data_IF_267003844324
#
_entry.id   IF_267003844324
#
_cell.length_a   1.000
_cell.length_b   1.000
_cell.length_c   1.000
_cell.angle_alpha   90.00
_cell.angle_beta   90.00
_cell.angle_gamma   90.00
#
_symmetry.space_group_name_H-M   'P 1'
#
loop_
_entity.id
_entity.type
_entity.pdbx_description
1 polymer ?
#
# COMPACT_ATOMS: atom_id res chain seq x y z
N UNK A 1 -0.27 21.80 -2.25
CA UNK A 1 -0.92 22.24 -0.74
C UNK A 1 0.26 22.33 0.33
N UNK A 2 1.15 21.98 0.38
CA UNK A 2 2.08 22.62 1.77
C UNK A 2 2.56 23.82 1.87
N UNK A 3 2.85 24.55 0.62
CA UNK A 3 2.75 26.18 0.61
C UNK A 3 1.68 26.60 1.58
N UNK A 4 0.21 25.78 0.62
CA UNK A 4 -0.75 27.24 1.80
C UNK A 4 -0.61 26.65 3.15
N UNK A 5 -0.49 25.11 3.63
CA UNK A 5 -0.64 24.94 5.16
C UNK A 5 0.46 26.21 6.04
N UNK A 6 1.99 25.96 5.44
CA UNK A 6 2.97 26.94 5.83
C UNK A 6 2.55 27.97 6.03
N UNK A 7 1.67 28.85 4.99
CA UNK A 7 1.11 30.10 4.87
C UNK A 7 -0.07 30.71 6.15
N UNK A 8 -0.63 29.72 6.26
CA UNK A 8 -1.85 29.60 7.42
C UNK A 8 -0.98 29.32 8.94
N UNK A 9 -0.41 29.10 8.72
CA UNK A 9 0.22 28.54 9.54
C UNK A 9 1.43 30.07 10.24
N UNK A 10 1.64 30.55 8.91
CA UNK A 10 2.46 32.10 9.06
C UNK A 10 3.81 31.33 9.19
N UNK A 11 4.10 30.58 8.69
CA UNK A 11 6.17 29.75 8.91
C UNK A 11 6.00 29.84 7.37
N UNK A 12 7.42 30.03 7.23
CA UNK A 12 8.48 29.29 6.12
C UNK A 12 8.97 28.02 6.70
N UNK A 13 9.40 27.34 5.35
CA UNK A 13 9.65 25.57 5.63
C UNK A 13 11.04 25.91 5.86
N UNK A 14 11.61 27.22 5.95
CA UNK A 14 13.21 27.32 6.67
C UNK A 14 12.81 27.51 8.43
N UNK A 15 11.51 28.12 8.96
CA UNK A 15 11.22 27.99 10.21
C UNK A 15 10.93 26.40 11.15
N UNK A 16 10.76 25.92 10.24
CA UNK A 16 10.58 24.60 10.91
C UNK A 16 12.07 23.34 11.37
N UNK A 17 11.94 23.04 12.21
CA UNK A 17 12.68 22.14 13.32
C UNK A 17 13.09 21.18 12.76
N UNK A 18 12.54 20.47 11.46
CA UNK A 18 12.66 19.35 10.59
C UNK A 18 11.25 18.84 9.88
N UNK A 19 11.60 18.00 8.84
CA UNK A 19 10.37 17.07 8.53
C UNK A 19 10.79 15.80 8.78
N UNK A 20 9.68 15.12 8.19
CA UNK A 20 9.46 13.31 8.72
C UNK A 20 7.87 13.31 7.63
N UNK A 21 8.60 11.74 7.74
CA UNK A 21 7.98 10.65 6.92
C UNK A 21 7.64 9.31 7.23
N UNK A 22 6.11 8.88 7.21
CA UNK A 22 6.38 7.25 7.16
C UNK A 22 7.00 6.89 6.62
N UNK A 23 7.75 5.96 6.86
CA UNK A 23 8.81 4.51 6.24
C UNK A 23 8.18 3.30 5.99
N UNK A 24 7.48 3.21 6.05
CA UNK A 24 6.84 2.03 5.99
C UNK A 24 6.59 1.33 7.08
N UNK A 25 6.23 -0.06 7.15
CA UNK A 25 5.41 -0.56 5.93
C UNK A 25 4.38 0.03 5.13
N UNK A 26 3.80 0.07 4.21
CA UNK A 26 2.83 0.38 3.43
C UNK A 26 3.00 0.48 1.96
N UNK A 27 2.63 1.41 0.73
CA UNK A 27 2.32 1.55 -0.55
C UNK A 27 3.97 1.51 -0.87
N UNK A 28 4.91 1.01 -1.76
CA UNK A 28 5.76 1.73 -1.77
C UNK A 28 6.07 2.83 -3.05
N UNK A 29 5.12 2.99 -3.54
CA UNK A 29 4.74 4.10 -4.21
C UNK A 29 4.76 5.33 -3.41
N UNK A 30 3.65 5.29 -2.53
CA UNK A 30 3.36 6.52 -1.99
C UNK A 30 4.45 6.21 -0.75
N UNK A 31 5.41 5.55 -0.34
CA UNK A 31 6.44 5.58 0.36
C UNK A 31 7.41 6.26 0.03
N UNK A 32 8.14 6.16 -1.48
CA UNK A 32 9.24 6.96 -2.53
C UNK A 32 8.52 8.14 -2.40
N UNK A 33 7.11 8.74 -2.51
CA UNK A 33 6.64 9.98 -2.85
C UNK A 33 7.22 10.20 -1.53
N UNK A 34 6.66 9.95 -0.25
CA UNK A 34 6.58 10.73 0.61
C UNK A 34 7.96 11.18 0.94
N UNK A 35 8.76 10.11 0.98
CA UNK A 35 10.61 10.46 1.37
C UNK A 35 11.38 11.43 0.32
N UNK A 36 10.64 11.14 -1.06
CA UNK A 36 11.72 12.54 -2.31
C UNK A 36 10.58 13.36 -1.42
N UNK A 37 10.04 13.70 -1.54
CA UNK A 37 9.01 15.17 -0.92
C UNK A 37 10.01 15.58 0.12
N UNK A 38 9.91 14.68 1.28
CA UNK A 38 10.17 15.15 2.57
C UNK A 38 11.77 15.28 2.80
N UNK A 39 12.61 14.74 1.81
CA UNK A 39 14.24 14.93 1.68
C UNK A 39 14.56 16.57 0.21
N UNK A 40 13.43 16.35 -0.47
CA UNK A 40 13.79 17.74 -0.90
C UNK A 40 13.43 18.78 -0.59
N UNK A 41 12.39 18.97 0.85
CA UNK A 41 11.85 20.20 0.85
C UNK A 41 13.15 20.01 1.76
N UNK A 42 13.49 19.27 2.52
CA UNK A 42 14.42 19.06 4.03
C UNK A 42 15.43 19.85 3.21
N UNK A 43 16.03 19.79 2.12
CA UNK A 43 16.99 20.13 1.28
C UNK A 43 17.12 21.56 1.43
N UNK A 44 16.12 22.01 0.68
CA UNK A 44 16.01 22.77 0.07
C UNK A 44 16.25 24.38 1.72
N UNK A 45 15.29 23.62 2.98
CA UNK A 45 15.40 24.38 4.07
C UNK A 45 16.76 24.27 5.08
N UNK A 46 17.35 22.97 4.52
CA UNK A 46 18.63 22.77 5.11
C UNK A 46 17.96 22.56 6.71
N UNK A 47 17.09 22.11 6.72
CA UNK A 47 16.19 21.08 7.90
C UNK A 47 16.68 19.70 7.98
N UNK A 48 16.49 18.45 9.19
CA UNK A 48 16.96 17.99 9.26
C UNK A 48 15.36 16.83 8.70
N UNK A 49 15.69 15.36 8.55
CA UNK A 49 14.73 14.48 8.15
C UNK A 49 15.03 13.34 9.33
N UNK A 50 13.90 13.14 9.82
CA UNK A 50 13.13 11.84 10.29
C UNK A 50 12.26 10.94 10.33
N UNK A 51 12.73 9.58 9.21
CA UNK A 51 11.64 8.54 9.15
C UNK A 51 11.16 8.34 10.35
N UNK A 52 10.07 7.47 10.10
CA UNK A 52 9.00 7.26 11.46
C UNK A 52 8.54 6.09 10.89
N UNK A 53 8.64 4.56 11.48
CA UNK A 53 7.71 3.81 11.18
C UNK A 53 6.43 3.60 10.93
N UNK A 54 5.94 2.95 10.28
CA UNK A 54 3.93 3.32 10.19
C UNK A 54 3.30 2.89 11.11
N UNK A 55 3.77 1.22 11.82
CA UNK A 55 3.50 0.51 13.52
C UNK A 55 4.04 1.52 14.24
N UNK A 56 4.66 2.36 14.86
CA UNK A 56 5.29 2.75 15.34
C UNK A 56 4.57 4.29 15.26
N UNK A 57 4.08 4.63 14.14
CA UNK A 57 2.78 6.04 14.22
C UNK A 57 1.27 5.54 14.53
N UNK A 58 0.69 4.06 14.61
CA UNK A 58 0.31 3.49 14.89
C UNK A 58 0.12 3.50 16.79
N UNK A 59 1.23 3.09 17.29
CA UNK A 59 1.94 2.99 18.30
C UNK A 59 1.33 4.52 19.48
N UNK A 60 2.04 5.37 18.21
CA UNK A 60 1.81 6.71 18.88
C UNK A 60 0.14 7.27 19.02
N UNK A 61 -0.83 6.97 17.96
CA UNK A 61 -2.12 7.17 18.12
C UNK A 61 -3.07 6.49 19.07
N UNK A 62 -2.46 5.12 19.42
CA UNK A 62 -2.95 4.17 20.64
C UNK A 62 -2.75 4.81 21.77
N UNK A 63 -1.44 5.95 21.74
CA UNK A 63 -1.60 6.51 23.08
C UNK A 63 -1.63 5.31 24.36
N UNK A 64 -1.58 4.66 24.45
CA UNK A 64 -0.83 3.73 25.46
C UNK A 64 0.36 2.95 26.21
N UNK A 65 1.09 2.66 27.33
CA UNK A 65 2.33 2.36 27.47
C UNK A 65 2.76 1.25 26.72
N UNK A 66 1.96 0.41 26.38
CA UNK A 66 2.56 -0.85 25.77
C UNK A 66 1.65 -0.96 24.78
N UNK A 67 1.63 -1.44 23.20
CA UNK A 67 1.08 -1.28 21.97
C UNK A 67 1.42 -2.65 20.96
N UNK A 68 0.66 -3.29 20.78
CA UNK A 68 1.16 -4.08 19.55
C UNK A 68 0.14 -3.73 18.45
N UNK A 69 0.93 -3.37 17.25
CA UNK A 69 0.60 -2.58 15.86
C UNK A 69 0.58 -3.58 14.73
N UNK A 70 -0.03 -3.92 14.26
CA UNK A 70 -0.60 -4.91 13.24
C UNK A 70 -1.04 -4.17 11.89
N UNK A 71 -0.36 -4.56 10.78
CA UNK A 71 -1.05 -3.76 9.59
C UNK A 71 -1.29 -5.01 8.74
N UNK A 72 -1.98 -5.15 7.98
CA UNK A 72 -2.85 -6.27 6.66
C UNK A 72 -1.85 -5.98 5.66
N UNK A 73 -0.78 -6.96 5.74
CA UNK A 73 0.51 -7.13 4.41
C UNK A 73 -0.25 -7.64 3.21
N UNK A 74 -1.47 -8.38 3.28
CA UNK A 74 -2.18 -8.90 2.28
C UNK A 74 -1.44 -10.09 1.90
N UNK A 75 -2.24 -11.05 1.00
CA UNK A 75 -1.81 -12.18 0.89
C UNK A 75 -1.43 -13.43 2.27
N UNK A 76 -2.65 -12.53 3.39
CA UNK A 76 -2.77 -13.41 4.47
C UNK A 76 -1.14 -13.75 5.26
N UNK A 77 -0.68 -12.76 5.23
CA UNK A 77 0.77 -11.96 6.20
C UNK A 77 0.10 -10.84 6.96
N UNK A 78 0.95 -10.80 7.32
CA UNK A 78 0.58 -9.28 8.71
C UNK A 78 2.21 -8.39 8.83
N UNK A 79 2.03 -7.22 8.70
CA UNK A 79 3.27 -6.23 9.21
C UNK A 79 2.59 -6.00 10.70
N UNK A 80 3.56 -6.51 11.76
CA UNK A 80 3.56 -6.73 12.84
C UNK A 80 4.91 -5.96 13.49
N UNK A 81 4.70 -5.17 14.69
CA UNK A 81 5.32 -4.90 15.82
C UNK A 81 4.98 -4.33 16.88
N UNK A 82 5.45 -4.20 18.52
CA UNK A 82 5.24 -4.42 19.71
C UNK A 82 6.38 -3.43 19.91
N UNK A 83 5.31 -2.49 20.55
CA UNK A 83 6.54 -1.13 21.56
C UNK A 83 5.87 -1.00 22.55
N UNK A 84 7.30 -0.81 23.73
CA UNK A 84 7.13 -0.22 24.87
C UNK A 84 7.31 1.30 25.16
N UNK A 85 6.45 2.39 26.03
CA UNK A 85 7.28 3.28 25.88
C UNK A 85 7.82 3.48 26.93
N UNK A 86 9.43 4.01 27.09
CA UNK A 86 9.98 4.57 27.86
C UNK A 86 11.05 5.38 27.99
N UNK A 87 11.26 6.49 28.35
CA UNK A 87 11.96 7.35 28.39
C UNK A 87 11.03 8.54 27.62
N UNK A 88 9.89 8.52 27.30
CA UNK A 88 9.05 9.27 26.81
C UNK A 88 9.43 8.89 24.93
N UNK A 89 9.68 7.98 24.63
CA UNK A 89 10.08 7.32 23.11
C UNK A 89 9.29 5.73 23.37
N UNK A 90 9.36 5.27 22.08
CA UNK A 90 9.54 3.84 21.56
C UNK A 90 10.32 2.84 21.96
N UNK A 91 10.85 1.73 22.44
CA UNK A 91 11.32 0.88 22.40
C UNK A 91 10.36 -0.52 22.06
N UNK A 92 10.97 -0.96 21.00
CA UNK A 92 10.31 -2.48 20.42
C UNK A 92 10.75 -3.48 21.49
N UNK A 93 9.51 -4.00 21.91
CA UNK A 93 9.82 -5.77 22.29
C UNK A 93 9.34 -6.37 21.12
N UNK A 94 8.53 -6.26 20.12
CA UNK A 94 9.31 -7.05 18.93
C UNK A 94 9.21 -6.04 17.96
N UNK A 95 10.70 -6.51 17.53
CA UNK A 95 11.30 -5.55 16.23
C UNK A 95 10.00 -5.98 14.88
N UNK A 96 9.91 -4.44 14.15
CA UNK A 96 8.95 -4.39 12.97
C UNK A 96 9.37 -5.75 11.97
N UNK A 97 8.55 -6.54 11.87
CA UNK A 97 8.87 -7.50 10.71
C UNK A 97 7.48 -7.68 9.80
N UNK A 98 7.35 -9.09 8.57
CA UNK A 98 6.69 -9.36 8.00
C UNK A 98 6.54 -10.79 8.77
N UNK A 99 4.99 -11.51 9.07
CA UNK A 99 4.95 -12.55 9.40
C UNK A 99 3.71 -13.06 9.35
N UNK A 100 4.06 -14.19 8.81
CA UNK A 100 2.78 -15.50 8.35
C UNK A 100 1.85 -16.00 9.93
N UNK A 101 0.95 -16.89 9.81
CA UNK A 101 0.01 -17.32 11.15
C UNK A 101 1.47 -18.22 11.81
N UNK A 102 2.27 -19.18 10.81
CA UNK A 102 2.57 -19.83 11.19
C UNK A 102 4.39 -19.59 11.99
N UNK A 103 4.67 -18.06 11.54
CA UNK A 103 5.72 -17.93 12.60
C UNK A 103 5.54 -16.36 13.59
N UNK A 104 4.48 -16.50 13.84
CA UNK A 104 4.34 -15.07 14.68
C UNK A 104 5.52 -15.44 16.10
N UNK A 105 5.67 -14.33 16.14
CA UNK A 105 6.62 -13.84 17.52
C UNK A 105 6.32 -13.81 18.59
N UNK A 106 6.85 -14.21 19.86
CA UNK A 106 5.99 -14.31 21.61
C UNK A 106 5.92 -12.78 21.71
N UNK A 107 4.91 -12.65 22.38
CA UNK A 107 4.45 -11.26 22.98
C UNK A 107 5.00 -11.03 24.69
N UNK A 108 6.08 -10.23 24.98
CA UNK A 108 6.52 -10.72 26.26
C UNK A 108 5.47 -9.59 27.42
N UNK A 109 4.83 -9.95 28.18
CA UNK A 109 4.47 -9.71 29.23
C UNK A 109 3.15 -9.39 29.03
N UNK A 110 1.94 -8.80 30.00
CA UNK A 110 0.41 -8.85 29.85
C UNK A 110 0.26 -6.91 29.21
N UNK A 111 -1.02 -6.66 29.45
CA UNK A 111 -1.55 -5.40 29.27
C UNK A 111 -1.15 -4.42 28.05
N UNK A 112 -1.28 -5.45 26.89
CA UNK A 112 -1.14 -5.01 25.91
C UNK A 112 -2.06 -4.13 25.16
N UNK A 113 -2.64 -2.99 24.32
CA UNK A 113 -3.51 -2.66 23.52
C UNK A 113 -2.98 -2.84 22.09
N UNK A 114 -4.38 -3.41 21.29
CA UNK A 114 -3.95 -3.94 20.03
C UNK A 114 -4.69 -3.14 19.03
N UNK A 115 -3.81 -2.54 17.82
CA UNK A 115 -4.61 -1.48 17.10
C UNK A 115 -3.64 -2.30 15.68
N UNK A 116 -4.37 -1.40 14.36
CA UNK A 116 -4.59 -1.30 13.00
C UNK A 116 -4.94 -2.75 12.40
N UNK A 117 -4.94 -2.24 11.09
CA UNK A 117 -5.67 -3.24 10.25
C UNK A 117 -5.74 -4.48 10.16
N UNK A 118 -4.96 -5.05 10.68
CA UNK A 118 -4.03 -6.89 10.89
C UNK A 118 -5.49 -7.22 11.97
N UNK A 119 -5.49 -6.86 12.77
CA UNK A 119 -6.02 -7.26 13.82
C UNK A 119 -7.48 -7.42 13.24
N UNK A 120 -8.11 -6.69 12.59
CA UNK A 120 -9.49 -6.63 12.19
C UNK A 120 -9.35 -7.54 10.65
N UNK A 121 -8.48 -8.20 10.24
CA UNK A 121 -8.34 -8.88 9.02
C UNK A 121 -8.08 -10.45 9.37
N UNK A 122 -7.42 -10.15 10.27
CA UNK A 122 -6.88 -11.62 10.98
C UNK A 122 -7.32 -12.57 12.56
N UNK A 123 -8.07 -13.50 12.64
CA UNK A 123 -8.84 -14.12 13.23
C UNK A 123 -7.63 -14.72 14.23
N UNK A 124 -7.16 -15.86 13.55
CA UNK A 124 -6.01 -16.11 13.74
C UNK A 124 -5.09 -14.93 14.49
N UNK A 125 -4.42 -14.15 14.35
CA UNK A 125 -3.56 -12.78 15.33
C UNK A 125 -4.63 -12.59 16.10
N UNK A 126 -5.45 -11.93 15.98
CA UNK A 126 -6.56 -12.22 17.44
C UNK A 126 -6.65 -13.11 18.74
N UNK A 127 -6.28 -14.64 17.86
CA UNK A 127 -6.41 -15.79 18.71
C UNK A 127 -5.18 -15.98 19.45
N UNK A 128 -3.85 -15.50 18.79
CA UNK A 128 -2.64 -15.95 18.83
C UNK A 128 -2.35 -14.71 20.09
N UNK A 129 -2.67 -13.41 20.06
CA UNK A 129 -1.93 -12.49 21.18
C UNK A 129 -3.04 -12.48 22.17
N UNK A 130 -4.70 -12.97 21.90
CA UNK A 130 -5.75 -12.15 22.95
C UNK A 130 -5.64 -12.58 24.25
N UNK A 131 -4.73 -13.70 24.96
CA UNK A 131 -4.54 -13.70 26.66
C UNK A 131 -3.53 -12.72 26.99
N UNK A 132 -2.88 -11.43 25.96
CA UNK A 132 -1.76 -10.81 26.94
C UNK A 132 -2.43 -8.96 26.03
N UNK A 133 -3.40 -9.16 25.44
CA UNK A 133 -4.62 -7.98 25.26
C UNK A 133 -5.45 -7.87 26.14
N UNK A 134 -5.13 -6.50 26.64
CA UNK A 134 -6.38 -5.51 27.51
C UNK A 134 -6.95 -4.73 26.72
N UNK A 135 -7.40 -4.42 25.70
CA UNK A 135 -8.05 -3.55 24.49
C UNK A 135 -7.67 -3.27 23.48
N UNK A 136 -8.25 -3.90 22.79
CA UNK A 136 -8.35 -3.76 20.71
C UNK A 136 -9.31 -2.10 20.80
N UNK A 137 -8.01 -1.58 19.57
CA UNK A 137 -9.06 -0.65 19.30
C UNK A 137 -9.26 -0.68 17.84
N UNK A 138 -10.34 -0.14 17.25
CA UNK A 138 -10.76 0.01 15.92
C UNK A 138 -9.28 0.20 14.75
N UNK A 139 -9.63 -0.24 13.87
CA UNK A 139 -8.14 -0.06 12.89
C UNK A 139 -8.54 1.28 12.21
N UNK A 140 -7.04 2.42 11.98
CA UNK A 140 -7.33 3.48 11.70
C UNK A 140 -6.11 3.10 10.54
N UNK A 141 -5.77 4.38 9.76
CA UNK A 141 -4.34 4.33 9.30
C UNK A 141 -3.41 5.32 9.73
N UNK A 142 -2.06 5.02 9.93
CA UNK A 142 -0.80 5.84 10.18
C UNK A 142 -1.39 7.13 10.14
N UNK A 143 -1.34 8.02 10.92
CA UNK A 143 -1.86 9.55 10.53
C UNK A 143 -0.51 10.63 10.74
N UNK A 144 -0.49 11.10 10.16
CA UNK A 144 0.46 12.37 9.76
C UNK A 144 0.84 13.38 10.91
N UNK A 145 -0.01 13.41 12.01
CA UNK A 145 0.00 14.17 13.63
C UNK A 145 1.20 13.40 13.94
N UNK A 146 0.70 11.48 14.19
CA UNK A 146 1.89 10.55 15.02
C UNK A 146 3.15 10.43 14.36
N UNK A 147 2.96 10.40 13.30
CA UNK A 147 4.55 11.16 12.53
C UNK A 147 5.58 12.01 13.03
N UNK A 148 4.65 13.23 13.27
CA UNK A 148 5.45 14.66 13.16
C UNK A 148 5.15 14.51 14.82
N UNK A 149 4.82 14.25 15.78
CA UNK A 149 4.89 13.84 17.18
C UNK A 149 6.14 13.41 17.80
N UNK A 150 6.23 11.60 16.78
CA UNK A 150 7.47 11.23 17.11
C UNK A 150 8.43 11.56 16.48
N UNK A 151 8.56 12.39 15.63
CA UNK A 151 9.66 13.27 14.82
C UNK A 151 10.33 14.36 15.94
N UNK A 152 9.36 15.62 16.07
CA UNK A 152 9.17 16.23 17.23
C UNK A 152 10.30 15.96 18.27
N UNK A 153 9.63 14.90 19.09
CA UNK A 153 10.53 14.48 20.03
C UNK A 153 11.92 14.20 19.94
N UNK A 154 11.84 12.96 18.99
CA UNK A 154 13.24 12.94 18.32
C UNK A 154 14.75 13.98 18.06
N UNK A 155 14.02 14.96 17.52
CA UNK A 155 14.62 16.02 17.24
C UNK A 155 14.97 17.28 17.87
N UNK A 156 13.98 17.06 19.26
CA UNK A 156 14.08 17.94 20.56
C UNK A 156 15.38 17.52 21.04
N UNK A 157 15.50 15.71 21.47
CA UNK A 157 16.77 15.47 22.07
C UNK A 157 18.46 14.75 21.40
N UNK A 158 17.59 15.54 19.83
CA UNK A 158 19.22 15.48 18.86
C UNK A 158 19.61 16.92 19.21
N UNK A 159 18.95 18.02 19.51
CA UNK A 159 19.63 19.22 19.81
C UNK A 159 20.12 19.37 21.33
N UNK A 160 19.86 18.46 21.99
CA UNK A 160 20.05 18.62 23.85
C UNK A 160 21.40 17.79 23.77
N UNK A 161 22.01 16.79 22.19
CA UNK A 161 23.10 16.01 22.20
C UNK A 161 24.28 16.39 21.30
N UNK A 162 23.88 18.30 20.68
CA UNK A 162 25.17 18.64 19.85
C UNK A 162 25.34 18.16 18.51
N UNK A 163 24.41 17.01 17.92
CA UNK A 163 24.57 16.39 17.23
C UNK A 163 24.42 17.43 15.51
N UNK A 164 25.55 17.15 14.64
CA UNK A 164 25.50 17.81 13.28
C UNK A 164 25.50 16.88 12.15
N UNK A 165 24.81 16.08 11.63
CA UNK A 165 24.83 15.04 11.22
C UNK A 165 23.67 14.98 10.08
N UNK A 166 24.15 14.96 8.41
CA UNK A 166 23.15 14.52 7.51
C UNK A 166 22.92 13.65 7.49
N UNK A 167 21.93 13.04 7.15
CA UNK A 167 21.69 11.45 6.48
C UNK A 167 22.28 11.48 5.22
N UNK A 168 22.90 10.15 4.73
CA UNK A 168 22.94 9.79 3.46
C UNK A 168 21.81 10.28 2.03
N UNK A 169 22.37 10.84 1.52
CA UNK A 169 21.46 11.15 0.42
C UNK A 169 21.70 9.58 -0.88
N UNK A 170 20.60 8.88 -0.63
CA UNK A 170 20.26 7.41 -1.59
C UNK A 170 20.46 8.51 -3.17
N UNK A 171 21.18 8.71 -3.70
CA UNK A 171 20.91 9.09 -4.96
C UNK A 171 21.42 7.75 -6.04
N UNK A 172 20.66 7.92 -6.87
CA UNK A 172 20.79 6.39 -8.39
C UNK A 172 20.20 7.00 -9.28
N UNK A 173 21.12 7.18 -10.55
CA UNK A 173 21.20 7.69 -12.10
C UNK A 173 20.21 6.79 -12.71
N UNK A 174 19.19 7.42 -13.60
CA UNK A 174 18.37 6.97 -14.30
C UNK A 174 19.14 7.52 -15.88
N UNK A 175 19.24 6.42 -16.64
CA UNK A 175 19.26 6.31 -18.11
C UNK A 175 18.01 6.91 -19.10
N UNK A 176 18.50 6.92 -20.10
CA UNK A 176 17.39 7.59 -20.68
C UNK A 176 17.01 6.11 -21.89
N UNK A 177 15.62 5.22 -22.24
CA UNK A 177 15.58 4.39 -23.12
C UNK A 177 14.63 4.57 -24.09
N UNK A 178 14.50 4.64 -25.81
CA UNK A 178 14.23 5.50 -27.11
C UNK A 178 12.90 4.53 -27.43
N UNK A 179 12.08 5.86 -27.85
CA UNK A 179 10.94 5.80 -28.53
C UNK A 179 10.34 4.68 -29.31
N UNK A 180 9.66 3.51 -29.76
CA UNK A 180 9.58 2.69 -30.53
C UNK A 180 7.79 3.25 -30.63
N UNK A 181 7.37 3.36 -31.90
CA UNK A 181 5.88 2.89 -31.92
C UNK A 181 5.65 2.33 -32.95
N UNK A 182 4.41 1.75 -32.76
CA UNK A 182 3.45 1.15 -33.72
C UNK A 182 2.51 -0.10 -32.52
N UNK A 183 1.33 0.76 -33.15
CA UNK A 183 0.22 0.82 -34.22
C UNK A 183 -1.35 -0.32 -34.07
N UNK A 184 -2.30 0.40 -33.87
CA UNK A 184 -3.45 -1.04 -34.19
C UNK A 184 -3.89 -1.78 -34.84
N UNK A 185 -4.89 -3.03 -34.50
CA UNK A 185 -5.50 -3.81 -35.01
C UNK A 185 -6.72 -4.39 -34.05
N UNK A 186 -8.05 -3.92 -33.95
CA UNK A 186 -8.97 -4.19 -33.31
C UNK A 186 -9.63 -5.41 -34.21
N UNK A 187 -9.60 -6.49 -33.23
CA UNK A 187 -10.79 -7.31 -34.43
C UNK A 187 -11.74 -7.34 -33.47
N UNK A 188 -13.00 -6.90 -33.89
CA UNK A 188 -14.63 -7.05 -33.31
C UNK A 188 -15.15 -8.04 -33.48
N UNK A 189 -15.20 -8.39 -32.11
CA UNK A 189 -15.53 -9.53 -31.62
C UNK A 189 -17.33 -8.59 -30.66
N UNK A 190 -18.24 -9.31 -30.28
CA UNK A 190 -19.40 -9.10 -30.21
C UNK A 190 -19.21 -8.30 -28.37
N UNK A 191 -19.30 -6.98 -28.31
CA UNK A 191 -18.76 -6.76 -26.51
C UNK A 191 -19.45 -7.83 -25.76
N UNK A 192 -19.47 -8.54 -24.86
CA UNK A 192 -20.04 -8.30 -23.45
C UNK A 192 -21.13 -7.32 -22.97
N UNK A 193 -22.31 -7.39 -23.05
CA UNK A 193 -23.03 -6.21 -22.38
C UNK A 193 -22.24 -5.96 -20.57
N UNK A 194 -21.51 -4.89 -20.42
CA UNK A 194 -20.60 -5.33 -19.21
C UNK A 194 -20.77 -3.53 -19.42
N UNK A 195 -21.30 -2.98 -18.08
CA UNK A 195 -20.80 -1.96 -17.74
C UNK A 195 -19.96 -1.51 -16.71
N UNK A 196 -19.20 0.17 -16.87
CA UNK A 196 -18.14 0.33 -15.52
C UNK A 196 -18.49 1.35 -15.01
N UNK A 197 -18.37 1.19 -13.49
CA UNK A 197 -18.85 2.27 -12.64
C UNK A 197 -17.62 2.44 -11.20
N UNK A 198 -17.57 3.49 -10.80
CA UNK A 198 -16.77 3.23 -9.87
C UNK A 198 -17.47 2.69 -8.58
N UNK A 199 -16.11 1.86 -7.75
CA UNK A 199 -16.93 0.76 -6.35
C UNK A 199 -17.38 2.41 -5.25
N UNK A 200 -18.21 1.52 -5.14
CA UNK A 200 -19.25 2.01 -3.49
C UNK A 200 -19.07 1.40 -2.30
N UNK A 201 -19.24 2.05 -1.19
CA UNK A 201 -18.97 1.88 0.36
C UNK A 201 -20.48 -0.06 -0.06
N UNK A 202 -21.24 0.10 -0.79
CA UNK A 202 -22.38 -0.70 -0.36
C UNK A 202 -21.78 -2.09 -1.23
N UNK A 203 -20.72 -2.01 -2.49
CA UNK A 203 -20.08 -2.94 -2.90
C UNK A 203 -19.07 -4.14 -2.52
N UNK A 204 -18.92 -3.39 -1.16
CA UNK A 204 -17.24 -3.71 -0.53
C UNK A 204 -17.79 -4.94 -0.18
N UNK A 205 -18.88 -5.92 -0.12
CA UNK A 205 -19.17 -7.08 1.05
C UNK A 205 -19.25 -7.68 -0.77
N UNK A 206 -20.08 -7.65 -1.64
CA UNK A 206 -20.19 -8.46 -2.96
C UNK A 206 -18.46 -8.31 -3.87
N UNK A 207 -17.87 -7.55 -3.59
CA UNK A 207 -16.68 -7.56 -4.02
C UNK A 207 -15.42 -8.46 -2.88
N UNK A 208 -15.46 -8.29 -1.86
CA UNK A 208 -14.58 -9.09 -1.03
C UNK A 208 -15.00 -10.65 -1.04
N UNK A 209 -16.55 -10.90 -0.94
CA UNK A 209 -16.82 -12.26 -1.21
C UNK A 209 -16.29 -13.01 -2.99
N UNK A 210 -16.47 -12.20 -4.02
CA UNK A 210 -15.91 -12.52 -5.15
C UNK A 210 -14.34 -12.55 -5.07
N UNK A 211 -13.40 -11.69 -4.54
CA UNK A 211 -12.36 -11.98 -4.68
C UNK A 211 -11.81 -13.41 -3.78
N UNK A 212 -12.92 -13.63 -2.22
CA UNK A 212 -12.28 -14.51 -1.41
C UNK A 212 -12.83 -16.17 -2.54
N UNK A 213 -13.58 -15.92 -3.40
CA UNK A 213 -13.85 -17.22 -4.28
C UNK A 213 -12.62 -16.94 -5.34
N UNK A 214 -12.31 -16.54 -5.92
CA UNK A 214 -10.99 -16.65 -7.24
C UNK A 214 -9.67 -16.60 -6.52
N UNK A 215 -9.18 -16.41 -5.34
CA UNK A 215 -7.81 -16.31 -4.80
C UNK A 215 -7.66 -17.50 -3.40
N UNK A 216 -6.66 -17.65 -3.33
CA UNK A 216 -6.32 -18.52 -2.59
C UNK A 216 -5.73 -17.66 -1.02
N UNK A 217 -5.15 -17.10 -1.65
CA UNK A 217 -4.66 -15.37 -0.60
C UNK A 217 -5.43 -14.14 -0.86
N UNK A 218 -7.05 -14.01 -0.48
CA UNK A 218 -7.69 -12.85 -0.69
C UNK A 218 -7.46 -11.68 -0.21
N UNK A 219 -7.66 -10.64 -0.51
CA UNK A 219 -7.65 -9.57 0.19
C UNK A 219 -9.17 -9.17 0.63
N UNK A 220 -8.99 -8.61 2.08
CA UNK A 220 -10.56 -8.40 3.05
C UNK A 220 -11.03 -7.27 2.24
N UNK A 221 -12.07 -7.39 2.88
CA UNK A 221 -12.93 -6.24 2.97
C UNK A 221 -12.18 -4.81 3.54
N UNK A 222 -11.67 -5.10 4.11
CA UNK A 222 -10.53 -3.68 4.69
C UNK A 222 -10.02 -3.19 3.92
N UNK A 223 -9.02 -3.92 2.88
CA UNK A 223 -8.66 -3.73 1.89
C UNK A 223 -8.64 -3.22 0.36
N UNK A 224 -10.22 -3.64 0.25
CA UNK A 224 -10.81 -2.72 -0.65
C UNK A 224 -11.34 -1.55 0.00
N UNK A 225 -11.77 -1.44 1.38
CA UNK A 225 -12.27 -0.31 1.90
C UNK A 225 -11.22 0.85 1.91
N UNK A 226 -10.32 0.04 2.46
CA UNK A 226 -9.21 1.43 2.68
C UNK A 226 -8.54 1.83 1.60
N UNK A 227 -8.84 1.19 0.21
CA UNK A 227 -8.19 1.43 -1.07
C UNK A 227 -9.18 2.47 -1.75
N UNK A 228 -10.57 2.12 -1.07
CA UNK A 228 -11.44 3.30 -1.72
C UNK A 228 -11.24 4.72 -0.66
N UNK A 229 -11.55 4.76 0.72
CA UNK A 229 -11.11 5.66 1.07
C UNK A 229 -9.35 6.32 1.10
N UNK A 230 -8.46 5.72 0.91
CA UNK A 230 -7.40 6.35 0.11
C UNK A 230 -7.21 7.25 -1.11
N UNK A 231 -8.79 7.10 -1.61
CA UNK A 231 -8.84 8.07 -3.09
C UNK A 231 -8.62 7.15 -4.58
N UNK A 232 -8.11 6.06 -3.90
CA UNK A 232 -7.62 5.35 -5.18
C UNK A 232 -8.58 4.75 -6.57
N UNK A 233 -8.45 4.76 -7.86
CA UNK A 233 -9.16 4.32 -8.44
C UNK A 233 -10.20 2.61 -8.33
N UNK A 234 -11.16 2.87 -7.30
CA UNK A 234 -11.37 1.33 -7.36
C UNK A 234 -12.65 1.41 -8.28
N UNK A 235 -12.99 0.13 -9.40
CA UNK A 235 -13.96 0.19 -10.11
C UNK A 235 -14.39 -0.95 -10.12
N UNK A 236 -15.59 -1.29 -10.53
CA UNK A 236 -16.51 -2.61 -10.52
C UNK A 236 -16.61 -2.91 -12.24
N UNK A 237 -16.97 -3.99 -12.92
CA UNK A 237 -17.53 -4.38 -14.07
C UNK A 237 -18.92 -5.13 -13.57
N UNK A 238 -19.98 -4.43 -14.16
CA UNK A 238 -21.42 -5.12 -13.99
C UNK A 238 -22.02 -5.90 -15.30
N UNK A 239 -23.04 -6.27 -15.23
CA UNK A 239 -23.89 -6.93 -15.93
C UNK A 239 -25.09 -6.46 -15.63
N UNK A 240 -26.01 -5.34 -15.60
CA UNK A 240 -26.90 -5.06 -15.28
C UNK A 240 -26.72 -4.74 -13.99
N UNK A 241 -27.51 -4.96 -12.66
CA UNK A 241 -27.02 -4.59 -11.19
C UNK A 241 -25.86 -5.58 -10.75
N UNK A 242 -25.87 -6.63 -11.60
CA UNK A 242 -24.83 -7.58 -10.84
C UNK A 242 -23.45 -7.22 -10.86
N UNK A 243 -22.42 -7.38 -10.05
CA UNK A 243 -21.22 -6.91 -9.69
C UNK A 243 -20.46 -8.37 -10.46
N UNK A 244 -19.71 -8.32 -11.58
CA UNK A 244 -19.07 -9.82 -12.23
C UNK A 244 -17.74 -9.32 -12.41
N UNK A 245 -16.77 -8.09 -11.95
CA UNK A 245 -15.37 -7.98 -11.60
C UNK A 245 -15.20 -6.59 -10.49
N UNK A 246 -13.92 -6.31 -10.38
CA UNK A 246 -13.65 -4.99 -9.85
C UNK A 246 -11.65 -4.98 -10.55
N UNK A 247 -11.67 -3.75 -10.64
CA UNK A 247 -10.19 -3.66 -10.32
C UNK A 247 -9.79 -2.25 -9.32
N UNK A 248 -9.14 -2.15 -8.92
CA UNK A 248 -8.16 -1.21 -7.99
C UNK A 248 -6.46 -0.86 -8.48
N UNK A 249 -7.14 1.02 -8.77
CA UNK A 249 -5.22 1.27 -9.33
C UNK A 249 -5.40 2.34 -8.50
N UNK A 250 -3.98 1.97 -7.81
CA UNK A 250 -3.30 2.98 -7.77
C UNK A 250 -2.32 4.58 -8.36
N UNK A 251 -2.66 5.48 -7.94
CA UNK A 251 -2.07 6.41 -9.55
C UNK A 251 -1.64 7.76 -8.41
N UNK A 252 -0.10 7.61 -9.00
CA UNK A 252 1.05 8.00 -7.73
C UNK A 252 1.81 9.28 -9.06
N UNK A 253 1.35 10.55 -8.96
CA UNK A 253 1.85 11.74 -9.93
C UNK A 253 1.53 11.50 -11.26
N UNK A 254 3.25 10.85 -11.45
CA UNK A 254 2.63 10.24 -13.38
C UNK A 254 3.04 8.81 -13.63
N UNK A 255 2.20 7.91 -12.36
CA UNK A 255 2.70 6.62 -13.07
C UNK A 255 1.47 6.01 -11.97
N UNK A 256 0.83 4.60 -12.30
CA UNK A 256 -0.15 4.01 -11.87
C UNK A 256 0.40 2.55 -11.52
N UNK A 257 -0.31 2.14 -10.60
CA UNK A 257 -0.08 0.86 -10.21
C UNK A 257 -1.18 -0.19 -10.22
N UNK A 258 -1.89 -1.48 -10.77
CA UNK A 258 -2.55 -1.97 -10.67
C UNK A 258 -2.32 -3.29 -9.76
N UNK A 259 -3.17 -2.98 -8.95
CA UNK A 259 -3.07 -3.79 -7.54
C UNK A 259 -3.25 -5.11 -7.67
N UNK A 260 -4.87 -4.40 -7.84
CA UNK A 260 -5.51 -6.11 -8.24
C UNK A 260 -6.93 -5.69 -9.50
N UNK A 261 -7.07 -6.85 -9.73
CA UNK A 261 -8.09 -7.16 -11.03
C UNK A 261 -8.34 -8.57 -11.66
N UNK A 262 -10.38 -8.55 -11.25
CA UNK A 262 -10.48 -9.48 -11.26
C UNK A 262 -11.58 -9.86 -12.10
N UNK A 263 -11.96 -11.04 -12.18
CA UNK A 263 -13.59 -11.40 -13.24
C UNK A 263 -13.94 -12.39 -12.81
N UNK A 264 -15.35 -12.53 -12.29
CA UNK A 264 -15.66 -13.70 -11.70
C UNK A 264 -15.71 -15.31 -12.21
N UNK A 265 -15.75 -16.29 -11.90
CA UNK A 265 -15.56 -17.46 -12.73
C UNK A 265 -16.59 -17.53 -13.77
N UNK A 266 -18.03 -17.15 -13.80
CA UNK A 266 -18.76 -17.40 -14.74
C UNK A 266 -18.85 -16.67 -15.56
N UNK A 267 -18.15 -15.71 -15.33
CA UNK A 267 -17.79 -14.36 -16.72
C UNK A 267 -16.63 -14.12 -17.45
N UNK A 268 -15.48 -15.48 -16.95
CA UNK A 268 -14.39 -15.04 -17.19
C UNK A 268 -14.41 -15.81 -18.81
N UNK A 269 -13.35 -16.24 -19.51
CA UNK A 269 -13.06 -16.47 -21.17
C UNK A 269 -14.33 -15.89 -22.24
N UNK A 270 -14.70 -14.54 -21.63
CA UNK A 270 -15.63 -14.10 -22.66
C UNK A 270 -15.02 -12.62 -23.39
N UNK A 271 -13.79 -12.19 -23.27
CA UNK A 271 -13.38 -11.06 -23.52
C UNK A 271 -13.06 -10.03 -22.41
N UNK A 272 -14.20 -10.23 -21.01
CA UNK A 272 -14.51 -9.11 -20.26
C UNK A 272 -12.94 -8.66 -19.25
N UNK A 273 -12.22 -9.56 -19.30
CA UNK A 273 -10.82 -9.48 -19.08
C UNK A 273 -9.94 -8.04 -19.30
N UNK A 274 -9.88 -8.63 -20.92
CA UNK A 274 -9.71 -7.82 -22.09
C UNK A 274 -10.51 -6.29 -21.95
N UNK A 275 -11.34 -5.80 -22.05
CA UNK A 275 -12.02 -5.11 -22.16
C UNK A 275 -11.88 -3.94 -21.17
N UNK A 276 -12.18 -4.95 -19.90
CA UNK A 276 -11.72 -4.20 -18.51
C UNK A 276 -10.20 -3.49 -18.12
N UNK A 277 -9.15 -4.45 -18.67
CA UNK A 277 -8.40 -3.85 -18.51
C UNK A 277 -7.63 -3.13 -19.97
N UNK A 278 -7.96 -2.49 -20.57
CA UNK A 278 -8.15 -1.55 -21.47
C UNK A 278 -8.97 -0.26 -21.05
N UNK A 279 -10.40 -0.29 -20.41
CA UNK A 279 -10.76 0.62 -19.86
C UNK A 279 -10.07 1.47 -18.64
N UNK A 280 -9.65 0.45 -17.87
CA UNK A 280 -8.51 0.88 -16.62
C UNK A 280 -7.32 1.58 -16.94
N UNK A 281 -6.72 1.11 -18.01
CA UNK A 281 -5.31 1.93 -19.04
C UNK A 281 -5.91 3.04 -19.23
N UNK A 282 -7.10 3.54 -19.86
CA UNK A 282 -7.80 4.49 -20.09
C UNK A 282 -7.96 5.34 -19.19
N UNK A 283 -8.45 4.94 -18.00
CA UNK A 283 -8.97 5.20 -16.74
C UNK A 283 -7.48 6.06 -15.93
N UNK A 284 -6.02 5.42 -16.30
CA UNK A 284 -4.64 5.83 -16.21
C UNK A 284 -4.44 6.78 -16.99
N UNK A 285 -4.64 6.81 -17.83
CA UNK A 285 -4.35 8.09 -19.58
C UNK A 285 -4.95 9.14 -18.99
N UNK A 286 -6.23 9.12 -18.46
CA UNK A 286 -7.23 10.36 -18.06
C UNK A 286 -6.48 11.66 -17.30
N UNK A 287 -5.87 10.07 -15.99
CA UNK A 287 -5.16 10.81 -14.68
C UNK A 287 -3.60 11.19 -15.30
N UNK A 288 -3.68 11.01 -16.31
CA UNK A 288 -2.13 11.45 -17.58
C UNK A 288 -0.71 10.99 -17.00
N UNK A 289 -1.18 9.62 -16.30
CA UNK A 289 -0.23 8.50 -16.13
C UNK A 289 1.03 8.84 -17.62
N UNK A 290 1.99 8.19 -17.19
CA UNK A 290 2.53 7.78 -18.22
C UNK A 290 3.22 6.36 -18.21
N UNK A 291 3.31 5.45 -17.44
CA UNK A 291 3.31 4.00 -17.06
C UNK A 291 2.31 3.73 -16.23
N UNK A 292 1.97 2.36 -16.32
CA UNK A 292 1.17 1.44 -15.14
C UNK A 292 1.64 0.36 -15.25
N UNK A 293 2.25 -0.01 -14.23
CA UNK A 293 2.44 -0.92 -13.24
C UNK A 293 1.82 -2.18 -12.77
N UNK A 294 1.96 -3.62 -12.72
CA UNK A 294 1.18 -4.14 -11.86
C UNK A 294 2.80 -6.09 -11.68
N UNK A 295 1.97 -6.45 -10.99
CA UNK A 295 2.22 -7.71 -10.73
C UNK A 295 1.59 -9.16 -10.60
N UNK A 296 2.14 -9.97 -11.04
CA UNK A 296 1.51 -11.50 -11.75
C UNK A 296 2.52 -12.63 -11.27
N UNK A 297 1.62 -13.54 -10.89
CA UNK A 297 2.54 -14.90 -10.32
C UNK A 297 2.86 -15.77 -11.73
N UNK A 298 4.05 -16.20 -11.62
CA UNK A 298 4.87 -16.66 -12.89
C UNK A 298 3.76 -18.24 -13.51
N UNK A 299 3.23 -18.57 -12.42
CA UNK A 299 2.05 -19.64 -12.73
C UNK A 299 0.87 -19.24 -13.37
N UNK A 300 0.27 -18.06 -13.40
CA UNK A 300 -1.03 -17.60 -13.81
C UNK A 300 -0.90 -17.21 -15.26
N UNK A 301 -0.45 -18.21 -16.05
CA UNK A 301 -0.10 -18.05 -17.67
C UNK A 301 -1.62 -17.69 -17.74
N UNK A 302 -2.71 -17.40 -18.19
CA UNK A 302 -4.42 -16.93 -18.58
C UNK A 302 -3.34 -15.51 -18.75
N UNK A 303 -3.42 -14.80 -16.73
CA UNK A 303 -3.18 -13.51 -17.07
C UNK A 303 -2.02 -12.83 -17.59
N UNK A 304 -1.10 -13.71 -18.24
CA UNK A 304 0.31 -13.55 -18.38
C UNK A 304 0.53 -13.07 -20.12
N UNK A 305 -0.73 -13.85 -20.72
CA UNK A 305 -0.75 -13.98 -22.13
C UNK A 305 -1.79 -12.68 -22.11
N UNK A 306 -2.72 -12.21 -21.36
CA UNK A 306 -3.53 -11.36 -21.25
C UNK A 306 -2.78 -10.09 -21.49
N UNK A 307 -1.76 -9.68 -20.47
CA UNK A 307 -0.76 -8.64 -20.14
C UNK A 307 0.04 -8.63 -21.39
N UNK A 308 0.93 -9.47 -21.88
CA UNK A 308 1.66 -9.69 -23.08
C UNK A 308 0.96 -9.00 -24.19
N UNK A 309 -0.78 -9.42 -24.36
CA UNK A 309 -0.91 -9.34 -25.80
C UNK A 309 -1.63 -7.63 -25.47
N UNK A 310 -1.69 -7.29 -24.29
CA UNK A 310 -1.81 -5.79 -24.59
C UNK A 310 -0.87 -4.96 -24.73
N UNK A 311 0.54 -5.28 -24.72
CA UNK A 311 1.64 -4.69 -24.33
C UNK A 311 2.54 -4.70 -23.06
N UNK A 312 2.12 -5.27 -21.96
CA UNK A 312 2.91 -4.85 -20.90
C UNK A 312 3.86 -5.76 -21.13
N UNK A 313 5.36 -5.08 -20.56
CA UNK A 313 6.46 -5.70 -20.64
C UNK A 313 7.37 -6.09 -19.25
N UNK A 314 7.56 -7.04 -19.01
CA UNK A 314 8.81 -7.69 -17.88
C UNK A 314 9.99 -6.42 -17.60
N UNK A 315 9.64 -5.70 -16.56
CA UNK A 315 10.69 -5.08 -16.14
C UNK A 315 11.75 -5.70 -15.00
N UNK A 316 11.49 -6.36 -13.54
CA UNK A 316 11.56 -7.22 -13.03
C UNK A 316 11.00 -8.48 -12.47
N UNK A 317 11.85 -9.27 -11.80
CA UNK A 317 10.92 -10.60 -10.62
C UNK A 317 11.46 -9.49 -8.98
N UNK A 318 10.29 -10.55 -8.58
CA UNK A 318 10.49 -10.40 -6.68
C UNK A 318 10.43 -11.59 -6.55
N UNK A 319 11.52 -11.89 -5.75
CA UNK A 319 11.72 -13.37 -5.70
C UNK A 319 11.02 -13.49 -4.18
N UNK A 320 10.47 -15.14 -4.60
CA UNK A 320 9.63 -14.86 -2.93
C UNK A 320 8.81 -14.33 -2.82
N UNK A 321 7.79 -13.59 -3.66
CA UNK A 321 6.88 -12.72 -3.14
C UNK A 321 5.85 -13.09 -2.90
N UNK A 322 4.77 -14.36 -3.81
CA UNK A 322 3.88 -14.84 -3.29
C UNK A 322 3.84 -16.22 -2.34
N UNK A 323 2.97 -16.33 -1.52
CA UNK A 323 2.72 -17.36 -0.71
C UNK A 323 2.12 -18.47 -1.53
N UNK A 324 2.60 -19.63 -1.45
CA UNK A 324 2.02 -21.06 -2.23
C UNK A 324 1.70 -22.02 -1.48
N UNK A 325 1.57 -23.35 -1.52
CA UNK A 325 1.06 -24.28 -0.83
C UNK A 325 2.46 -24.88 -0.75
N UNK A 326 3.86 -24.92 -1.18
CA UNK A 326 4.98 -25.53 -1.26
C UNK A 326 5.41 -24.48 -0.46
N UNK A 327 5.30 -23.17 -0.57
CA UNK A 327 6.32 -22.48 0.27
C UNK A 327 5.89 -21.07 -0.10
N UNK A 328 6.44 -20.17 -1.31
CA UNK A 328 6.53 -19.04 -2.03
C UNK A 328 7.14 -19.00 -3.45
N UNK A 329 6.11 -18.42 -4.49
CA UNK A 329 6.65 -18.26 -5.65
C UNK A 329 6.85 -16.38 -5.61
N UNK A 330 7.98 -16.56 -6.84
CA UNK A 330 7.88 -15.21 -7.47
C UNK A 330 7.16 -14.42 -7.78
N UNK A 331 7.23 -13.26 -8.01
CA UNK A 331 6.06 -12.25 -8.91
C UNK A 331 6.98 -11.58 -10.24
N UNK A 332 6.33 -11.69 -10.90
CA UNK A 332 6.75 -10.62 -12.70
C UNK A 332 6.14 -9.49 -12.53
N UNK A 333 7.35 -8.47 -11.86
CA UNK A 333 6.79 -6.78 -12.44
C UNK A 333 6.80 -6.74 -13.63
N UNK A 334 5.94 -6.11 -13.99
CA UNK A 334 5.89 -5.64 -15.74
C UNK A 334 4.82 -4.27 -15.58
N UNK A 335 5.30 -3.87 -16.68
CA UNK A 335 5.06 -2.24 -16.97
C UNK A 335 4.25 -2.07 -18.54
N UNK A 336 3.23 -0.74 -18.82
CA UNK A 336 3.51 -0.66 -20.02
C UNK A 336 3.18 0.75 -20.22
N UNK A 337 4.10 1.64 -20.94
CA UNK A 337 3.65 2.78 -21.11
C UNK A 337 2.69 3.48 -21.85
N UNK A 338 1.41 4.36 -21.72
CA UNK A 338 0.56 5.05 -22.03
C UNK A 338 0.98 5.89 -23.49
#
# INVERSE_FOLDING_TARGET
MIRRLLTRARLDAKDLDGFAFGQGPGSFTGLRIACGMAQGLALGAARPVVPVPSLMALAEQANASRVIAALDARLGETYLAAYSRMGGDWEAAIEPGLFPQASLPPLPGRDWVATGSGFDAFDWLREAYGPQIAHRLESDLPRAGSVARIAARRLARRCARGWRGRAPILAREGRPHDRGKAGNAVSALPRPQVNYRRMRPVDLAVVADLEKSLYAYPWSQGNFRDSLYAGYECWVTCSGDQVVGYAVLMVALDEAHLLNIAVADGWQNRGIGRAFLDFILGVAGEAKCQIVYLEVRPSNVVARHLYRETGFQQIAIRPSYYPDAGGREDALFLGITL
#
